data_IF_286216326760
#
_entry.id   IF_286216326760
#
_cell.length_a   1.000
_cell.length_b   1.000
_cell.length_c   1.000
_cell.angle_alpha   90.00
_cell.angle_beta   90.00
_cell.angle_gamma   90.00
#
_symmetry.space_group_name_H-M   'P 1'
#
loop_
_entity.id
_entity.type
_entity.pdbx_description
1 polymer ?
#
# COMPACT_ATOMS: atom_id res chain seq x y z
N UNK A 1 -72.55 84.82 50.25
CA UNK A 1 -70.73 85.50 51.10
C UNK A 1 -69.86 84.36 49.74
N UNK A 2 -68.74 84.89 49.16
CA UNK A 2 -67.82 84.80 48.57
C UNK A 2 -67.44 82.91 47.62
N UNK A 3 -67.80 84.32 46.34
CA UNK A 3 -67.61 83.16 45.22
C UNK A 3 -66.18 82.83 45.23
N UNK A 4 -65.65 81.52 44.59
CA UNK A 4 -64.66 81.57 44.15
C UNK A 4 -64.86 80.58 42.11
N UNK A 5 -63.75 81.54 41.50
CA UNK A 5 -64.11 80.61 39.99
C UNK A 5 -63.63 79.86 39.69
N UNK A 6 -63.97 79.13 39.39
CA UNK A 6 -62.94 77.94 38.80
C UNK A 6 -62.10 78.17 37.59
N UNK A 7 -61.36 77.76 37.29
CA UNK A 7 -59.93 77.87 36.16
C UNK A 7 -60.07 76.24 35.45
N UNK A 8 -60.59 76.68 34.03
CA UNK A 8 -60.73 75.52 33.05
C UNK A 8 -59.38 75.61 32.44
N UNK A 9 -58.73 74.64 32.63
CA UNK A 9 -57.56 74.10 32.05
C UNK A 9 -57.70 73.38 30.31
N UNK A 10 -57.09 74.15 29.61
CA UNK A 10 -57.49 73.49 28.42
C UNK A 10 -56.03 72.45 27.89
N UNK A 11 -56.34 71.30 27.80
CA UNK A 11 -55.35 70.37 27.62
C UNK A 11 -55.08 70.31 26.10
N UNK A 12 -54.21 70.98 25.75
CA UNK A 12 -53.63 70.99 24.33
C UNK A 12 -53.40 69.82 23.80
N UNK A 13 -54.20 68.91 22.84
CA UNK A 13 -52.93 67.45 22.64
C UNK A 13 -51.89 67.62 21.35
N UNK A 14 -51.11 67.79 21.93
CA UNK A 14 -49.51 67.95 20.87
C UNK A 14 -49.98 66.20 19.74
N UNK A 15 -50.50 66.59 18.81
CA UNK A 15 -50.23 65.34 17.89
C UNK A 15 -49.02 65.58 17.49
N UNK A 16 -48.21 64.86 18.21
CA UNK A 16 -46.91 64.17 17.51
C UNK A 16 -46.79 63.74 16.32
N UNK A 17 -45.62 63.93 14.88
CA UNK A 17 -45.87 63.54 13.76
C UNK A 17 -45.08 61.93 14.68
N UNK A 18 -45.99 60.90 13.88
CA UNK A 18 -45.71 59.52 14.14
C UNK A 18 -44.72 58.99 13.17
N UNK A 19 -43.12 59.19 13.59
CA UNK A 19 -41.94 59.07 12.73
C UNK A 19 -42.27 57.26 12.42
N UNK A 20 -42.27 56.85 11.55
CA UNK A 20 -42.68 56.10 10.80
C UNK A 20 -41.48 55.21 11.30
N UNK A 21 -41.42 53.99 11.55
CA UNK A 21 -39.98 53.02 12.08
C UNK A 21 -39.59 52.64 11.21
N UNK A 22 -38.60 52.96 10.36
CA UNK A 22 -37.49 52.37 9.32
C UNK A 22 -37.88 50.87 9.63
N UNK A 23 -38.70 49.81 8.31
CA UNK A 23 -39.00 48.40 8.58
C UNK A 23 -37.39 48.55 8.02
N UNK A 24 -36.64 47.44 8.83
CA UNK A 24 -35.55 47.24 8.75
C UNK A 24 -34.62 46.61 7.93
N UNK A 25 -34.01 47.37 7.02
CA UNK A 25 -34.01 46.28 5.86
C UNK A 25 -33.22 45.62 5.61
N UNK A 26 -33.92 44.63 5.27
CA UNK A 26 -33.64 43.16 5.35
C UNK A 26 -32.00 43.25 4.75
N UNK A 27 -31.12 42.57 5.69
CA UNK A 27 -29.69 42.75 5.33
C UNK A 27 -29.61 41.98 4.21
N UNK A 28 -28.44 42.28 3.50
CA UNK A 28 -28.17 41.50 2.12
C UNK A 28 -27.60 40.14 2.70
N UNK A 29 -28.00 39.42 2.20
CA UNK A 29 -27.51 37.94 2.50
C UNK A 29 -26.11 37.78 2.41
N UNK A 30 -25.76 37.84 3.78
CA UNK A 30 -24.28 37.64 3.78
C UNK A 30 -23.70 36.69 2.39
N UNK A 31 -22.97 37.24 1.94
CA UNK A 31 -21.99 36.67 0.88
C UNK A 31 -21.84 34.85 1.08
N UNK A 32 -22.17 34.05 0.42
CA UNK A 32 -21.66 32.32 0.76
C UNK A 32 -20.43 32.51 0.61
N UNK A 33 -19.87 32.33 1.79
CA UNK A 33 -18.27 31.90 1.77
C UNK A 33 -17.81 31.04 0.45
N UNK A 34 -17.10 31.15 -0.24
CA UNK A 34 -17.03 30.43 -1.09
C UNK A 34 -16.66 29.31 -0.82
N UNK A 35 -17.00 28.24 -1.44
CA UNK A 35 -16.40 26.80 -0.35
C UNK A 35 -15.02 26.47 -0.61
N UNK A 36 -14.18 26.58 0.25
CA UNK A 36 -12.75 26.28 0.50
C UNK A 36 -12.46 24.86 0.70
N UNK A 37 -11.27 24.54 0.29
CA UNK A 37 -10.28 23.43 0.30
C UNK A 37 -9.15 23.51 1.61
N UNK A 38 -9.17 24.69 2.31
CA UNK A 38 -8.68 24.58 3.58
C UNK A 38 -9.00 24.02 4.29
N UNK A 39 -8.69 22.94 5.26
CA UNK A 39 -9.10 22.09 6.37
C UNK A 39 -8.94 21.01 6.41
N UNK A 40 -9.11 20.09 7.84
CA UNK A 40 -8.61 18.47 8.06
C UNK A 40 -9.79 17.73 6.88
N UNK A 41 -9.16 16.58 6.47
CA UNK A 41 -10.34 15.70 5.94
C UNK A 41 -9.93 14.48 6.36
N UNK A 42 -11.15 13.53 6.61
CA UNK A 42 -10.85 11.89 6.65
C UNK A 42 -11.95 11.12 5.82
N UNK A 43 -11.61 10.30 5.23
CA UNK A 43 -11.85 9.56 3.78
C UNK A 43 -11.41 7.90 4.15
N UNK A 44 -12.36 7.01 3.03
CA UNK A 44 -11.93 5.90 2.87
C UNK A 44 -11.21 5.93 1.43
N UNK A 45 -10.53 5.02 0.90
CA UNK A 45 -10.35 4.22 0.13
C UNK A 45 -10.04 2.72 -0.64
N UNK A 46 -10.65 2.59 -2.13
CA UNK A 46 -10.46 1.55 -2.56
C UNK A 46 -9.87 1.10 -3.84
N UNK A 47 -9.11 0.37 -4.22
CA UNK A 47 -8.43 0.05 -5.24
C UNK A 47 -7.89 -1.21 -6.02
N UNK A 48 -7.23 -1.22 -6.86
CA UNK A 48 -6.39 -2.40 -7.15
C UNK A 48 -4.96 -2.38 -7.44
N UNK A 49 -4.12 -3.10 -7.22
CA UNK A 49 -2.36 -2.90 -6.86
C UNK A 49 -2.00 -3.86 -8.26
N UNK A 50 -1.24 -3.89 -8.60
CA UNK A 50 -0.31 -4.46 -9.71
C UNK A 50 1.18 -4.17 -9.55
N UNK A 51 1.66 -5.13 -9.06
CA UNK A 51 3.12 -5.07 -8.54
C UNK A 51 3.93 -5.66 -10.06
N UNK A 52 5.26 -5.38 -10.41
CA UNK A 52 6.18 -5.88 -11.12
C UNK A 52 7.29 -6.13 -10.26
N UNK A 53 8.00 -7.11 -9.54
CA UNK A 53 8.40 -7.69 -8.78
C UNK A 53 9.51 -8.63 -9.81
N UNK A 54 11.24 -8.03 -9.34
CA UNK A 54 12.19 -8.78 -10.06
C UNK A 54 12.68 -9.38 -8.88
N UNK A 55 12.60 -10.95 -9.06
CA UNK A 55 12.79 -11.56 -8.48
C UNK A 55 14.18 -12.69 -8.60
N UNK A 56 15.68 -12.59 -8.27
CA UNK A 56 16.59 -13.14 -8.43
C UNK A 56 16.76 -14.46 -7.62
N UNK A 57 17.13 -15.42 -7.13
CA UNK A 57 16.96 -16.80 -6.49
C UNK A 57 18.68 -17.12 -7.25
N UNK A 58 19.58 -17.11 -5.62
CA UNK A 58 21.06 -17.78 -5.38
C UNK A 58 20.77 -18.83 -5.46
N UNK A 59 21.10 -20.25 -5.49
CA UNK A 59 21.28 -20.98 -4.42
C UNK A 59 22.72 -21.89 -4.40
N UNK A 60 23.39 -21.96 -3.34
CA UNK A 60 24.63 -22.93 -3.37
C UNK A 60 24.33 -23.89 -2.51
N UNK A 61 25.05 -25.19 -2.40
CA UNK A 61 25.29 -26.32 -1.88
C UNK A 61 26.66 -26.65 -1.48
N UNK A 62 26.92 -26.80 -0.60
CA UNK A 62 27.81 -27.55 0.02
C UNK A 62 28.09 -28.90 0.87
N UNK A 63 28.74 -29.53 0.50
CA UNK A 63 28.94 -30.89 0.76
C UNK A 63 30.57 -30.95 1.42
N UNK A 64 30.74 -31.28 2.14
CA UNK A 64 32.37 -31.81 3.17
C UNK A 64 32.54 -32.98 2.19
N UNK A 65 31.75 -33.84 2.30
CA UNK A 65 32.04 -34.92 1.82
C UNK A 65 32.42 -34.96 0.18
N UNK A 66 31.81 -34.45 -0.72
CA UNK A 66 31.77 -34.36 -2.27
C UNK A 66 32.88 -33.00 -2.44
N UNK A 67 33.16 -32.12 -2.11
CA UNK A 67 33.64 -30.83 -2.37
C UNK A 67 33.35 -30.25 -3.56
N UNK A 68 31.83 -30.33 -3.83
CA UNK A 68 31.48 -29.74 -4.70
C UNK A 68 30.32 -28.58 -4.47
N UNK A 69 30.98 -27.56 -4.90
CA UNK A 69 30.09 -26.08 -4.65
C UNK A 69 28.96 -26.34 -5.80
N UNK A 70 27.51 -26.42 -6.06
CA UNK A 70 26.98 -26.26 -7.16
C UNK A 70 26.52 -25.02 -6.66
N UNK A 71 26.39 -24.00 -7.87
CA UNK A 71 25.61 -22.78 -8.02
C UNK A 71 24.13 -22.71 -9.17
N UNK A 72 23.14 -22.15 -8.21
CA UNK A 72 21.83 -22.21 -9.16
C UNK A 72 21.53 -21.18 -9.21
N UNK A 73 21.28 -20.19 -10.44
CA UNK A 73 20.57 -19.05 -10.60
C UNK A 73 19.65 -18.63 -11.16
N UNK A 74 18.61 -18.50 -11.01
CA UNK A 74 17.33 -17.79 -11.55
C UNK A 74 16.62 -16.38 -11.10
N UNK A 75 16.69 -16.05 -11.96
CA UNK A 75 15.52 -14.64 -12.12
C UNK A 75 14.66 -15.06 -13.20
N UNK A 76 13.59 -14.25 -12.23
CA UNK A 76 11.56 -14.24 -13.38
C UNK A 76 11.26 -13.02 -12.76
N UNK A 77 10.90 -12.37 -13.31
CA UNK A 77 9.81 -11.57 -12.89
C UNK A 77 8.07 -12.12 -12.25
N UNK A 78 7.83 -11.79 -10.74
CA UNK A 78 7.21 -11.75 -10.56
C UNK A 78 5.55 -10.51 -10.48
N UNK A 79 4.47 -11.21 -11.13
CA UNK A 79 3.86 -10.19 -11.16
C UNK A 79 2.47 -10.18 -10.16
N UNK A 80 2.52 -9.67 -9.30
CA UNK A 80 1.94 -9.63 -7.97
C UNK A 80 0.27 -8.62 -8.10
N UNK A 81 -0.56 -9.24 -7.95
CA UNK A 81 -1.86 -8.44 -8.27
C UNK A 81 -2.74 -8.42 -7.09
N UNK A 82 -3.54 -7.86 -7.01
CA UNK A 82 -4.43 -8.06 -5.52
C UNK A 82 -5.56 -6.42 -5.41
N UNK A 83 -6.07 -6.24 -4.63
CA UNK A 83 -6.92 -5.59 -4.15
C UNK A 83 -6.25 -4.94 -2.71
N UNK A 84 -6.71 -3.61 -2.37
CA UNK A 84 -6.47 -2.94 -1.03
C UNK A 84 -8.05 -1.85 -0.60
N UNK A 85 -7.67 -1.64 0.25
CA UNK A 85 -8.51 -0.66 1.08
C UNK A 85 -8.38 -0.18 2.00
N UNK A 86 -8.54 1.40 2.48
CA UNK A 86 -8.67 1.46 4.38
C UNK A 86 -8.91 2.70 4.10
N UNK A 87 -8.38 3.30 5.31
CA UNK A 87 -8.54 4.83 5.57
C UNK A 87 -7.56 5.97 5.12
N UNK A 88 -8.22 7.19 5.00
CA UNK A 88 -7.24 8.88 5.01
C UNK A 88 -7.68 9.46 5.61
N UNK A 89 -6.27 10.89 6.16
CA UNK A 89 -6.58 11.98 6.76
C UNK A 89 -5.80 12.57 6.16
N UNK A 90 -6.10 13.48 6.05
CA UNK A 90 -5.26 14.82 5.84
C UNK A 90 -5.44 16.06 5.68
N UNK A 91 -4.86 17.01 5.45
CA UNK A 91 -4.94 18.56 5.73
C UNK A 91 -4.82 19.90 4.46
N UNK A 92 -5.78 20.12 3.91
CA UNK A 92 -5.16 21.05 2.81
C UNK A 92 -5.26 22.40 2.93
N UNK A 93 -4.31 22.85 2.94
CA UNK A 93 -4.34 24.16 2.86
C UNK A 93 -4.69 25.22 0.94
N UNK A 94 -5.09 25.81 1.06
CA UNK A 94 -5.89 27.00 -0.26
C UNK A 94 -4.96 27.73 -0.63
N UNK A 95 -4.16 27.99 -0.82
CA UNK A 95 -3.07 29.29 -0.99
C UNK A 95 -3.57 30.41 -1.73
N UNK A 96 -4.07 29.84 -2.37
CA UNK A 96 -4.86 30.94 -3.65
C UNK A 96 -6.33 30.62 -4.05
N UNK A 97 -6.82 31.11 -5.19
CA UNK A 97 -7.88 30.39 -5.58
C UNK A 97 -7.76 29.78 -6.82
N UNK A 98 -6.76 29.58 -6.88
CA UNK A 98 -6.10 28.33 -7.77
C UNK A 98 -5.46 27.16 -7.44
N UNK A 99 -4.64 27.34 -6.37
CA UNK A 99 -3.32 26.67 -5.78
C UNK A 99 -3.88 26.31 -4.52
N UNK A 100 -3.83 25.01 -4.19
CA UNK A 100 -3.93 24.25 -3.05
C UNK A 100 -2.69 23.26 -2.62
N UNK A 101 -1.94 23.33 -1.62
CA UNK A 101 -1.13 22.21 -0.47
C UNK A 101 -1.68 21.30 0.24
N UNK A 102 -1.23 20.32 0.46
CA UNK A 102 -1.60 19.72 1.76
C UNK A 102 -0.65 18.28 2.16
N UNK A 103 -1.21 17.66 3.26
CA UNK A 103 -0.69 16.24 3.41
C UNK A 103 -1.67 15.83 3.85
N UNK A 104 -1.14 14.34 3.32
CA UNK A 104 -2.24 13.06 3.34
C UNK A 104 -1.52 12.24 4.01
N UNK A 105 -1.97 11.28 5.03
CA UNK A 105 -1.53 10.09 5.27
C UNK A 105 -3.06 9.27 5.10
N UNK A 106 -2.46 8.02 4.73
CA UNK A 106 -3.09 6.68 4.75
C UNK A 106 -2.87 5.24 4.83
N UNK A 107 -3.78 4.19 5.41
CA UNK A 107 -3.24 3.31 5.75
C UNK A 107 -4.05 1.89 4.86
N UNK A 108 -3.70 1.08 4.50
CA UNK A 108 -5.09 -0.01 3.70
C UNK A 108 -3.94 -1.49 3.98
N UNK A 109 -5.38 -2.19 3.99
CA UNK A 109 -5.03 -3.01 3.86
C UNK A 109 -4.79 -4.00 2.78
N UNK A 110 -3.94 -4.69 2.40
CA UNK A 110 -3.76 -5.29 0.63
C UNK A 110 -3.56 -6.82 0.96
N UNK A 111 -4.52 -7.28 -0.30
CA UNK A 111 -4.29 -8.97 -0.20
C UNK A 111 -4.03 -9.00 -1.63
N UNK A 112 -2.71 -8.50 -1.93
CA UNK A 112 -1.88 -8.52 -3.46
C UNK A 112 -1.29 -9.92 -2.97
N UNK A 113 -0.91 -10.78 -3.58
CA UNK A 113 0.02 -11.88 -3.83
C UNK A 113 0.38 -12.66 -5.55
N UNK A 114 1.66 -12.84 -4.99
CA UNK A 114 2.34 -13.43 -6.29
C UNK A 114 2.86 -14.67 -5.82
N UNK A 115 2.93 -15.62 -6.72
CA UNK A 115 3.41 -16.98 -6.45
C UNK A 115 4.10 -17.52 -7.77
N UNK A 116 5.56 -17.80 -7.59
CA UNK A 116 5.99 -18.58 -8.48
C UNK A 116 6.76 -20.02 -8.10
N UNK A 117 6.71 -21.03 -8.90
CA UNK A 117 7.21 -22.02 -8.80
C UNK A 117 8.12 -22.07 -9.66
N UNK A 118 9.36 -22.78 -9.73
CA UNK A 118 10.60 -23.13 -10.36
C UNK A 118 10.87 -24.60 -10.22
N UNK A 119 10.36 -26.14 -11.02
CA UNK A 119 11.07 -26.80 -11.16
C UNK A 119 11.62 -27.43 -12.01
N UNK A 120 12.93 -28.12 -11.83
CA UNK A 120 14.32 -28.20 -12.23
C UNK A 120 13.73 -29.70 -12.72
N UNK A 121 13.77 -30.38 -14.07
CA UNK A 121 13.23 -31.62 -13.99
C UNK A 121 14.82 -32.56 -13.43
N UNK A 122 14.69 -33.56 -12.93
CA UNK A 122 15.67 -35.02 -12.57
C UNK A 122 16.71 -34.88 -13.86
N UNK A 123 17.57 -34.86 -13.71
CA UNK A 123 18.88 -35.07 -14.36
C UNK A 123 19.76 -33.52 -14.89
N UNK A 124 19.15 -32.79 -13.87
CA UNK A 124 19.48 -31.34 -14.53
C UNK A 124 21.14 -30.72 -13.46
N UNK A 125 20.82 -31.23 -12.47
CA UNK A 125 21.75 -30.87 -11.01
C UNK A 125 22.95 -32.42 -11.49
N UNK A 126 24.34 -31.78 -11.82
CA UNK A 126 25.21 -32.86 -11.96
C UNK A 126 25.94 -32.64 -10.81
N UNK A 127 25.85 -33.24 -9.51
CA UNK A 127 26.34 -33.39 -8.23
C UNK A 127 27.33 -34.32 -8.21
N UNK A 128 27.57 -35.47 -8.87
CA UNK A 128 28.15 -36.43 -8.91
C UNK A 128 29.90 -36.63 -9.97
N UNK A 129 29.87 -35.77 -10.78
CA UNK A 129 30.50 -36.05 -11.94
C UNK A 129 29.63 -36.20 -13.56
N UNK A 130 30.20 -36.47 -14.47
CA UNK A 130 29.53 -36.84 -16.01
C UNK A 130 28.57 -37.95 -15.46
N UNK A 131 27.50 -38.43 -15.40
CA UNK A 131 26.43 -39.12 -15.77
C UNK A 131 25.60 -39.44 -14.30
N UNK A 132 25.62 -38.34 -13.47
CA UNK A 132 24.56 -38.29 -12.11
C UNK A 132 23.46 -37.78 -12.28
N UNK A 133 22.37 -37.99 -13.12
CA UNK A 133 21.09 -37.59 -14.00
C UNK A 133 19.95 -38.02 -12.74
N UNK A 134 20.26 -37.62 -11.46
CA UNK A 134 19.91 -37.92 -10.15
C UNK A 134 18.85 -37.20 -9.45
N UNK A 135 18.85 -35.58 -9.98
CA UNK A 135 18.13 -35.33 -8.81
C UNK A 135 17.08 -33.70 -9.43
N UNK A 136 15.74 -34.10 -9.46
CA UNK A 136 14.97 -32.71 -9.57
C UNK A 136 14.39 -32.11 -8.02
N UNK A 137 14.52 -30.80 -8.19
CA UNK A 137 13.94 -29.97 -6.76
C UNK A 137 12.65 -28.86 -7.53
N UNK A 138 11.66 -28.75 -7.19
CA UNK A 138 10.75 -27.47 -7.02
C UNK A 138 10.92 -26.13 -6.18
N UNK A 139 11.03 -25.14 -6.44
CA UNK A 139 11.01 -24.18 -5.04
C UNK A 139 9.58 -23.55 -5.27
N UNK A 140 9.11 -23.38 -4.50
CA UNK A 140 7.91 -22.17 -4.97
C UNK A 140 8.17 -21.24 -3.51
N UNK A 141 8.51 -19.91 -4.33
CA UNK A 141 8.00 -18.46 -3.29
C UNK A 141 6.50 -17.94 -3.55
N UNK A 142 5.86 -17.97 -2.16
CA UNK A 142 4.79 -17.28 -2.17
C UNK A 142 5.19 -15.55 -1.62
N UNK A 143 4.74 -14.47 -2.16
CA UNK A 143 4.79 -12.84 -1.95
C UNK A 143 3.71 -12.69 -1.67
N UNK A 144 3.45 -12.19 -0.37
CA UNK A 144 2.10 -11.20 0.05
C UNK A 144 1.73 -10.15 1.02
N UNK A 145 1.72 -8.88 0.34
CA UNK A 145 1.88 -7.78 0.62
C UNK A 145 0.23 -7.73 1.29
N UNK A 146 0.40 -7.77 2.97
CA UNK A 146 -0.80 -7.42 3.47
C UNK A 146 -1.44 -5.96 4.21
N UNK A 147 -0.63 -5.28 4.35
CA UNK A 147 -0.65 -4.30 4.44
C UNK A 147 -0.06 -3.41 3.76
N UNK A 148 -0.31 -1.39 3.20
CA UNK A 148 0.16 -0.59 3.10
C UNK A 148 -0.02 0.62 3.81
N UNK A 149 0.87 1.24 3.87
CA UNK A 149 0.83 2.89 4.35
C UNK A 149 1.29 3.90 3.39
N UNK A 150 1.34 4.95 3.49
CA UNK A 150 2.01 6.41 3.27
C UNK A 150 1.60 7.63 4.03
N UNK A 151 2.56 8.52 3.72
CA UNK A 151 2.56 9.70 4.42
C UNK A 151 3.24 10.41 3.73
N UNK A 152 2.26 11.77 2.59
CA UNK A 152 2.38 12.22 1.48
C UNK A 152 2.36 13.83 1.32
N UNK A 153 3.24 14.57 0.97
CA UNK A 153 2.78 15.83 0.54
C UNK A 153 1.68 16.19 -0.91
N UNK A 154 0.92 16.86 -0.96
CA UNK A 154 0.08 17.05 -2.30
C UNK A 154 0.62 18.64 -2.38
N UNK A 155 0.36 18.92 -3.74
CA UNK A 155 0.23 20.29 -4.60
C UNK A 155 -0.67 20.27 -5.92
N UNK A 156 -1.55 21.10 -6.00
CA UNK A 156 -2.29 20.80 -6.70
C UNK A 156 -3.19 22.51 -7.55
N UNK A 157 -3.74 22.05 -8.27
CA UNK A 157 -4.63 23.15 -9.60
C UNK A 157 -5.94 23.26 -9.17
N UNK A 158 -6.69 24.04 -9.20
CA UNK A 158 -8.56 24.19 -9.52
C UNK A 158 -8.28 24.10 -11.14
N UNK A 159 -9.72 23.46 -11.75
CA UNK A 159 -9.25 23.68 -12.69
C UNK A 159 -11.10 23.49 -12.70
N UNK A 160 -12.05 24.25 -12.52
CA UNK A 160 -13.67 24.32 -12.17
C UNK A 160 -13.31 23.95 -10.97
N UNK A 161 -14.50 22.82 -11.08
CA UNK A 161 -14.61 22.35 -9.69
C UNK A 161 -13.77 20.92 -9.45
N UNK A 162 -12.71 20.84 -10.47
CA UNK A 162 -11.54 19.57 -9.88
C UNK A 162 -10.42 20.43 -9.54
N UNK A 163 -10.20 19.22 -8.20
CA UNK A 163 -8.48 19.57 -8.11
C UNK A 163 -7.60 18.70 -8.55
N UNK A 164 -6.85 18.93 -9.45
CA UNK A 164 -6.02 18.16 -10.18
C UNK A 164 -4.17 18.64 -9.33
N UNK A 165 -4.01 17.09 -8.88
CA UNK A 165 -2.75 17.62 -7.86
C UNK A 165 -1.88 15.75 -8.38
N UNK A 166 -0.53 16.41 -7.80
CA UNK A 166 0.86 15.61 -7.52
C UNK A 166 0.80 15.07 -6.12
N UNK A 167 0.90 14.56 -5.89
CA UNK A 167 1.79 13.75 -4.58
C UNK A 167 2.91 12.83 -4.79
N UNK A 168 3.85 13.00 -3.49
CA UNK A 168 4.68 11.87 -3.27
C UNK A 168 5.05 12.35 -1.74
N UNK A 169 5.77 11.08 -1.32
CA UNK A 169 5.99 10.96 -0.08
C UNK A 169 6.38 9.49 0.34
N UNK A 170 6.73 9.51 1.68
CA UNK A 170 7.35 8.21 1.94
C UNK A 170 6.02 7.07 2.31
N UNK A 171 6.68 5.55 2.09
CA UNK A 171 5.72 4.49 2.09
C UNK A 171 6.35 3.54 2.80
N UNK A 172 5.39 2.71 3.20
CA UNK A 172 5.83 1.69 4.48
C UNK A 172 4.56 -0.09 3.84
N UNK A 173 5.01 -0.71 3.90
CA UNK A 173 4.34 -2.01 3.73
C UNK A 173 4.63 -3.09 4.48
N UNK A 174 3.91 -4.74 4.87
CA UNK A 174 4.19 -5.04 5.11
C UNK A 174 3.94 -6.05 4.69
N UNK A 175 4.91 -7.02 4.37
CA UNK A 175 4.96 -8.36 3.40
C UNK A 175 5.43 -9.57 4.23
N UNK A 176 4.47 -10.72 4.00
CA UNK A 176 4.57 -12.19 4.35
C UNK A 176 5.19 -13.15 2.72
N UNK A 177 6.35 -13.34 3.47
CA UNK A 177 6.82 -14.14 2.51
C UNK A 177 6.85 -16.12 2.78
N UNK A 178 6.75 -17.04 2.01
CA UNK A 178 6.69 -18.44 2.13
C UNK A 178 7.15 -18.91 1.64
N UNK A 179 8.08 -19.65 1.66
CA UNK A 179 8.93 -20.33 0.73
C UNK A 179 9.12 -22.08 0.74
N UNK A 180 8.64 -22.66 0.29
CA UNK A 180 8.22 -24.48 0.24
C UNK A 180 9.43 -25.15 -0.69
N UNK A 181 10.22 -25.89 -0.19
CA UNK A 181 10.97 -26.55 -1.28
C UNK A 181 10.57 -27.97 -0.96
N UNK A 182 10.47 -28.59 -2.31
CA UNK A 182 10.35 -29.73 -2.44
C UNK A 182 11.64 -30.63 -2.98
N UNK A 183 12.24 -31.54 -2.92
CA UNK A 183 13.08 -32.16 -3.67
C UNK A 183 13.02 -33.83 -4.30
N UNK A 184 13.20 -34.25 -4.97
CA UNK A 184 12.77 -35.81 -5.80
C UNK A 184 13.79 -36.04 -6.58
N UNK A 185 13.90 -37.27 -6.00
CA UNK A 185 15.12 -38.15 -6.36
C UNK A 185 14.52 -39.21 -7.60
N UNK A 186 15.02 -39.51 -8.54
CA UNK A 186 15.07 -40.51 -9.85
C UNK A 186 15.03 -42.02 -9.39
N UNK A 187 14.39 -42.89 -9.07
CA UNK A 187 14.69 -44.21 -8.50
C UNK A 187 14.97 -44.75 -9.70
N UNK A 188 15.67 -44.18 -10.51
CA UNK A 188 15.63 -45.55 -11.97
C UNK A 188 17.16 -45.71 -11.81
N UNK A 189 18.03 -44.48 -11.10
CA UNK A 189 19.42 -44.67 -11.15
C UNK A 189 20.05 -45.34 -9.66
N UNK A 190 19.07 -45.01 -9.23
CA UNK A 190 19.65 -45.85 -7.77
C UNK A 190 19.03 -47.16 -7.33
N UNK A 191 18.83 -48.47 -7.70
CA UNK A 191 17.98 -49.54 -7.47
C UNK A 191 18.62 -49.84 -6.23
N UNK A 192 17.78 -49.99 -5.64
CA UNK A 192 18.05 -50.20 -4.24
C UNK A 192 18.76 -49.69 -2.76
N UNK A 193 19.19 -48.46 -3.26
CA UNK A 193 19.50 -48.00 -2.15
C UNK A 193 19.14 -46.51 -2.00
N UNK A 194 18.37 -45.90 -0.89
CA UNK A 194 17.67 -45.19 -0.50
C UNK A 194 16.54 -44.56 -1.59
N UNK A 195 15.47 -44.81 -0.67
CA UNK A 195 13.99 -44.04 -0.66
C UNK A 195 14.76 -42.70 0.00
N UNK A 196 15.23 -41.59 -0.88
CA UNK A 196 15.16 -40.67 -0.60
C UNK A 196 14.03 -39.94 -0.12
N UNK A 197 13.72 -40.16 1.12
CA UNK A 197 12.57 -39.66 1.99
C UNK A 197 11.66 -38.25 0.93
N UNK A 198 10.88 -37.57 0.77
CA UNK A 198 10.82 -36.21 0.43
C UNK A 198 11.42 -35.62 1.20
N UNK A 199 12.73 -34.87 0.65
CA UNK A 199 13.52 -33.48 1.53
C UNK A 199 12.54 -33.05 2.51
N UNK A 200 11.98 -33.09 3.74
CA UNK A 200 11.40 -32.54 4.54
C UNK A 200 11.15 -31.65 4.07
N UNK A 201 9.52 -30.85 3.21
CA UNK A 201 9.54 -29.55 3.04
C UNK A 201 9.44 -28.71 3.99
N UNK A 202 10.86 -27.91 4.00
CA UNK A 202 11.30 -27.17 4.59
C UNK A 202 10.19 -25.58 4.30
N UNK A 203 9.49 -25.34 4.86
CA UNK A 203 9.11 -23.92 4.49
C UNK A 203 9.52 -23.32 5.31
N UNK A 204 9.64 -21.74 5.21
CA UNK A 204 9.54 -20.39 6.15
C UNK A 204 9.06 -19.85 6.02
N UNK A 205 8.18 -19.22 6.82
CA UNK A 205 7.43 -18.04 6.82
C UNK A 205 7.84 -16.93 7.50
N UNK A 206 7.97 -15.78 6.92
CA UNK A 206 8.56 -14.44 7.09
C UNK A 206 7.92 -13.52 7.14
N UNK A 207 7.95 -12.42 8.55
CA UNK A 207 6.85 -11.11 8.42
C UNK A 207 8.22 -10.01 8.22
N UNK A 208 7.88 -9.25 7.26
CA UNK A 208 8.71 -8.34 7.27
C UNK A 208 7.93 -6.96 7.10
N UNK A 209 8.34 -5.73 7.63
CA UNK A 209 7.94 -4.23 7.16
C UNK A 209 9.18 -4.07 6.39
N UNK A 210 9.02 -3.29 5.48
CA UNK A 210 9.79 -2.47 4.20
C UNK A 210 9.05 -0.76 4.45
N UNK A 211 10.44 0.00 4.33
CA UNK A 211 9.98 1.68 3.97
C UNK A 211 10.57 2.10 2.52
N UNK A 212 9.84 2.90 1.96
CA UNK A 212 10.56 3.03 0.74
C UNK A 212 9.86 4.74 0.28
N UNK A 213 9.72 5.06 -0.86
CA UNK A 213 8.73 6.28 -1.08
C UNK A 213 7.88 6.11 -2.45
N UNK A 214 6.96 6.59 -2.12
CA UNK A 214 5.92 7.18 -3.46
C UNK A 214 5.72 8.12 -4.24
N UNK A 215 5.30 8.25 -5.50
CA UNK A 215 4.54 9.31 -6.61
C UNK A 215 3.82 9.23 -6.80
N UNK A 216 2.60 9.76 -6.82
CA UNK A 216 1.78 9.54 -7.81
C UNK A 216 1.18 11.24 -8.33
N UNK A 217 -0.48 11.06 -8.71
CA UNK A 217 -1.63 11.85 -8.85
C UNK A 217 -2.60 12.07 -9.13
N UNK A 218 -3.79 12.72 -8.84
CA UNK A 218 -5.23 12.17 -9.54
C UNK A 218 -6.15 13.52 -9.25
N UNK A 219 -6.93 12.91 -9.46
CA UNK A 219 -8.10 14.51 -9.36
C UNK A 219 -9.34 14.08 -8.14
N UNK A 220 -9.85 15.00 -7.73
CA UNK A 220 -10.58 14.94 -6.40
C UNK A 220 -11.73 16.43 -7.01
N UNK A 221 -12.93 15.97 -6.92
CA UNK A 221 -14.31 17.05 -6.94
C UNK A 221 -15.34 16.95 -5.99
N UNK A 222 -15.49 18.15 -5.55
CA UNK A 222 -16.68 18.04 -4.73
C UNK A 222 -18.06 17.66 -5.39
N UNK A 223 -18.52 16.89 -4.11
CA UNK A 223 -19.82 16.29 -4.45
C UNK A 223 -20.91 17.67 -3.78
N UNK A 224 -21.41 17.13 -2.62
CA UNK A 224 -21.93 17.72 -1.98
C UNK A 224 -21.45 18.50 -0.10
N UNK A 225 -22.02 19.22 0.52
CA UNK A 225 -21.83 18.72 2.04
C UNK A 225 -20.75 18.27 2.88
N UNK A 226 -19.68 18.89 2.19
CA UNK A 226 -18.54 18.50 2.73
C UNK A 226 -17.92 17.13 2.52
N UNK A 227 -18.51 16.51 1.23
CA UNK A 227 -18.27 15.58 0.85
C UNK A 227 -17.34 15.68 -0.80
N UNK A 228 -16.12 14.66 -0.82
CA UNK A 228 -15.15 14.84 -2.29
C UNK A 228 -14.83 13.45 -2.80
N UNK A 229 -15.18 12.84 -3.85
CA UNK A 229 -14.70 12.59 -4.47
C UNK A 229 -13.17 12.17 -5.00
N UNK A 230 -12.50 10.96 -5.00
CA UNK A 230 -11.47 11.24 -5.45
C UNK A 230 -10.74 10.19 -6.27
N UNK A 231 -10.04 9.93 -7.46
CA UNK A 231 -9.33 9.21 -8.44
C UNK A 231 -7.85 9.38 -8.34
N UNK A 232 -7.11 8.40 -8.07
CA UNK A 232 -5.60 8.42 -7.70
C UNK A 232 -4.67 7.64 -8.15
N UNK A 233 -3.68 7.52 -8.59
CA UNK A 233 -2.94 6.85 -9.19
C UNK A 233 -1.47 6.76 -8.23
N UNK A 234 -1.25 5.75 -7.77
CA UNK A 234 -0.01 5.56 -6.95
C UNK A 234 1.61 4.78 -7.58
N UNK A 235 2.52 5.03 -7.61
CA UNK A 235 3.54 4.51 -7.39
C UNK A 235 4.07 4.49 -6.50
N UNK A 236 5.08 3.30 -6.19
CA UNK A 236 5.35 2.91 -4.90
C UNK A 236 6.67 1.88 -4.66
N UNK A 237 7.71 2.16 -4.55
CA UNK A 237 8.96 1.56 -4.07
C UNK A 237 9.06 1.22 -2.81
N UNK A 238 9.05 0.05 -2.52
CA UNK A 238 9.56 -0.51 -1.03
C UNK A 238 11.10 -1.05 -1.03
N UNK A 239 11.48 -0.47 -1.94
CA UNK A 239 12.98 -1.05 -1.98
C UNK A 239 13.53 -2.29 -2.96
N UNK A 240 14.13 -3.09 -2.48
CA UNK A 240 14.98 -4.41 -2.35
C UNK A 240 15.03 -5.32 -1.10
N UNK A 241 14.26 -6.59 -1.12
CA UNK A 241 14.46 -7.15 0.15
C UNK A 241 15.75 -8.28 -0.35
N UNK A 242 16.29 -8.61 0.85
CA UNK A 242 17.52 -10.25 0.41
C UNK A 242 17.26 -10.86 1.55
N UNK A 243 16.86 -11.89 1.41
CA UNK A 243 16.81 -13.05 2.57
C UNK A 243 17.39 -14.18 2.16
N UNK A 244 18.23 -15.01 3.08
CA UNK A 244 19.06 -16.33 2.68
C UNK A 244 18.29 -17.73 3.43
N UNK A 245 17.92 -18.65 3.32
CA UNK A 245 17.59 -19.85 3.76
C UNK A 245 18.34 -20.65 4.08
N UNK A 246 18.62 -20.95 4.99
CA UNK A 246 19.99 -22.75 5.17
C UNK A 246 18.88 -23.62 5.28
N UNK A 247 19.41 -24.64 4.50
CA UNK A 247 18.85 -25.49 5.01
C UNK A 247 19.74 -26.87 5.41
N UNK A 248 19.78 -27.41 6.12
CA UNK A 248 20.84 -28.64 6.61
C UNK A 248 20.45 -30.00 6.05
N UNK A 249 21.25 -30.35 5.00
CA UNK A 249 21.04 -31.79 4.92
C UNK A 249 21.39 -32.83 5.31
N UNK A 250 21.04 -33.84 6.32
CA UNK A 250 20.89 -34.69 6.91
C UNK A 250 20.96 -35.92 6.50
N UNK A 251 22.20 -36.72 6.06
CA UNK A 251 21.85 -38.25 5.61
C UNK A 251 20.82 -38.38 4.65
N UNK A 252 20.66 -37.23 3.32
CA UNK A 252 19.93 -37.80 2.46
C UNK A 252 20.32 -38.27 1.09
N UNK A 253 21.89 -38.74 1.33
CA UNK A 253 22.62 -38.89 0.47
C UNK A 253 23.11 -39.66 -0.03
N UNK A 254 22.72 -41.10 0.88
CA UNK A 254 23.25 -42.02 1.11
C UNK A 254 24.71 -42.17 2.24
N UNK A 255 25.18 -43.73 2.47
CA UNK A 255 26.41 -43.52 3.16
C UNK A 255 27.59 -42.82 2.56
N UNK A 256 27.79 -42.18 1.70
CA UNK A 256 28.74 -41.14 1.17
C UNK A 256 28.47 -39.85 1.69
N UNK A 257 27.43 -39.44 1.79
CA UNK A 257 26.96 -38.16 2.38
C UNK A 257 26.67 -37.93 3.81
N UNK A 258 27.10 -37.57 4.87
CA UNK A 258 26.51 -37.75 6.55
C UNK A 258 26.26 -36.34 6.21
N UNK A 259 26.39 -35.36 5.78
CA UNK A 259 25.99 -33.85 6.03
C UNK A 259 26.23 -33.12 5.04
N UNK A 260 25.32 -32.00 5.08
CA UNK A 260 25.74 -30.95 3.82
C UNK A 260 24.82 -29.67 4.14
N UNK A 261 24.99 -28.31 3.48
CA UNK A 261 24.31 -27.38 4.00
C UNK A 261 23.69 -26.61 2.74
N UNK A 262 22.71 -26.63 2.42
CA UNK A 262 22.59 -25.64 1.11
C UNK A 262 21.24 -24.37 1.71
N UNK A 263 22.33 -23.19 0.79
CA UNK A 263 21.61 -21.86 1.40
C UNK A 263 21.28 -21.77 -0.02
N UNK A 264 19.55 -20.77 0.08
CA UNK A 264 18.93 -20.01 -1.07
C UNK A 264 19.36 -18.71 -0.47
N UNK A 265 19.61 -18.09 -1.44
CA UNK A 265 18.95 -16.65 -1.24
C UNK A 265 18.18 -16.10 -2.13
N UNK A 266 17.02 -15.51 -1.92
CA UNK A 266 16.02 -14.68 -2.54
C UNK A 266 16.44 -13.22 -2.49
N UNK A 267 16.31 -12.42 -3.46
CA UNK A 267 16.01 -10.92 -3.65
C UNK A 267 15.52 -10.24 -4.62
N UNK A 268 14.50 -10.03 -4.00
CA UNK A 268 13.21 -9.06 -4.94
C UNK A 268 12.93 -7.56 -4.96
N UNK A 269 13.64 -6.68 -5.96
CA UNK A 269 13.20 -5.49 -5.55
C UNK A 269 11.40 -5.62 -5.80
N UNK A 270 10.96 -5.09 -4.80
CA UNK A 270 9.52 -4.69 -5.06
C UNK A 270 9.04 -2.60 -5.05
N UNK A 271 7.94 -2.80 -6.05
CA UNK A 271 7.52 -2.02 -6.98
C UNK A 271 6.11 -2.40 -7.05
N UNK A 272 5.40 -1.42 -7.31
CA UNK A 272 4.06 -1.20 -6.65
C UNK A 272 2.78 -0.46 -7.59
N UNK A 273 1.87 -0.36 -8.68
CA UNK A 273 1.17 0.64 -8.63
C UNK A 273 0.00 0.35 -8.58
N UNK A 274 -0.63 1.46 -7.91
CA UNK A 274 -2.07 1.65 -7.13
C UNK A 274 -3.24 2.13 -7.92
N UNK A 275 -3.95 1.56 -8.55
CA UNK A 275 -5.21 2.48 -8.99
C UNK A 275 -6.07 2.90 -7.71
N UNK A 276 -6.69 3.62 -7.44
CA UNK A 276 -7.83 4.22 -6.23
C UNK A 276 -8.81 5.09 -6.66
N UNK A 277 -9.67 4.81 -5.89
CA UNK A 277 -10.86 5.62 -5.82
C UNK A 277 -11.10 5.86 -4.12
N UNK A 278 -11.36 7.14 -3.47
CA UNK A 278 -11.58 7.60 -2.56
C UNK A 278 -12.94 8.36 -2.48
N UNK A 279 -13.48 8.43 -1.22
CA UNK A 279 -14.41 9.99 -0.56
C UNK A 279 -14.01 9.66 0.87
N UNK A 280 -13.60 11.23 0.33
CA UNK A 280 -13.64 12.36 1.73
C UNK A 280 -14.69 12.97 2.29
N UNK A 281 -14.42 12.96 3.31
CA UNK A 281 -15.66 14.15 4.16
C UNK A 281 -14.65 15.28 5.20
N UNK A 282 -14.86 16.41 4.87
CA UNK A 282 -14.42 17.90 5.44
C UNK A 282 -15.59 18.45 6.54
N UNK A 283 -15.17 18.21 7.64
CA UNK A 283 -15.88 18.88 8.46
C UNK A 283 -16.06 20.30 8.52
N UNK A 284 -17.45 20.83 8.90
CA UNK A 284 -17.19 22.69 8.45
C UNK A 284 -16.80 23.21 9.85
#
# INVERSE_FOLDING_TARGET
MKAIPGIIASVALLAGPAIAADLPLKMPPMPQALPSWTGFYFGINAGGSFGVETTSQNASFTSPSLGSNGLLNSTAPLAAKGWLGGGQLGYNWQVSSSYVLGVEADWQWASQKASQSNCTPPGTLAFFGAGANGFGYCSTLQEKLTSIGTARARAGTLVNDFLWYATGGFAWGTLKDSYAFNGTANPTIFPGALQFGPFLPTGADFSSTRTGWTVGGGVETRLSRGWSAKLEYLYVDLGTISQTYGIALNGAFGPAVTSGTASVTSSSHIVDNIVRVGLNYKPY
#
